data_IF_968689013500
#
_entry.id   IF_968689013500
#
_cell.length_a   1.000
_cell.length_b   1.000
_cell.length_c   1.000
_cell.angle_alpha   90.00
_cell.angle_beta   90.00
_cell.angle_gamma   90.00
#
_symmetry.space_group_name_H-M   'P 1'
#
loop_
_entity.id
_entity.type
_entity.pdbx_description
1 polymer ?
#
# COMPACT_ATOMS: atom_id res chain seq x y z
N UNK A 1 13.15 2.22 11.85
CA UNK A 1 12.67 3.46 11.49
C UNK A 1 11.53 3.03 12.45
N UNK A 2 10.61 5.19 12.98
CA UNK A 2 9.40 5.04 13.82
C UNK A 2 8.39 5.32 12.49
N UNK A 3 7.18 4.57 12.61
CA UNK A 3 5.76 4.20 11.39
C UNK A 3 5.60 6.35 11.06
N UNK A 4 5.51 7.47 12.48
CA UNK A 4 5.69 8.72 12.15
C UNK A 4 6.80 9.28 11.75
N UNK A 5 7.80 8.82 11.78
CA UNK A 5 9.10 9.29 10.98
C UNK A 5 9.35 9.12 9.11
N UNK A 6 8.38 7.33 8.71
CA UNK A 6 8.46 7.21 8.04
C UNK A 6 7.32 7.93 7.13
N UNK A 7 6.15 7.82 7.60
CA UNK A 7 5.18 8.84 6.99
C UNK A 7 5.92 10.35 6.93
N UNK A 8 6.40 11.22 7.73
CA UNK A 8 6.50 12.58 7.33
C UNK A 8 7.61 12.54 6.71
N UNK A 9 8.58 11.56 6.38
CA UNK A 9 9.72 11.25 5.32
C UNK A 9 8.95 11.17 3.84
N UNK A 10 8.36 10.43 3.40
CA UNK A 10 7.71 10.16 2.35
C UNK A 10 7.10 11.34 1.83
N UNK A 11 5.95 12.17 2.60
CA UNK A 11 5.36 13.48 2.56
C UNK A 11 6.46 14.57 1.95
N UNK A 12 7.67 14.69 2.96
CA UNK A 12 8.88 16.00 2.54
C UNK A 12 9.18 15.08 1.47
N UNK A 13 9.27 14.05 0.84
CA UNK A 13 10.86 13.49 -0.12
C UNK A 13 9.80 14.42 -1.31
N UNK A 14 8.48 13.67 -1.31
CA UNK A 14 7.78 14.47 -2.50
C UNK A 14 7.24 15.79 -2.49
N UNK A 15 7.14 16.73 -1.65
CA UNK A 15 7.54 17.79 -1.42
C UNK A 15 8.27 17.97 -1.90
N UNK A 16 9.51 18.14 -2.16
CA UNK A 16 10.81 18.33 -2.57
C UNK A 16 10.91 17.73 -4.05
N UNK A 17 10.18 16.50 -4.52
CA UNK A 17 10.30 16.60 -5.82
C UNK A 17 8.98 17.46 -6.47
N UNK A 18 8.35 18.42 -6.12
CA UNK A 18 7.16 19.49 -6.93
C UNK A 18 5.78 18.97 -6.51
N UNK A 19 5.74 18.20 -5.17
CA UNK A 19 4.26 17.77 -4.85
C UNK A 19 3.71 18.65 -4.31
N UNK A 20 2.23 18.87 -4.17
CA UNK A 20 1.44 19.27 -3.42
C UNK A 20 1.39 18.60 -2.00
N UNK A 21 1.49 18.57 -0.64
CA UNK A 21 1.52 17.62 0.11
C UNK A 21 0.11 18.41 0.46
N UNK A 22 -1.29 17.01 0.39
CA UNK A 22 -2.53 17.11 1.16
C UNK A 22 -2.96 16.17 2.20
N UNK A 23 -4.08 16.79 2.65
CA UNK A 23 -4.60 16.11 4.12
C UNK A 23 -5.18 14.46 3.22
N UNK A 24 -5.55 13.86 4.04
CA UNK A 24 -6.42 12.19 3.82
C UNK A 24 -7.73 13.03 3.55
N UNK A 25 -8.60 12.26 2.81
CA UNK A 25 -9.73 12.44 2.98
C UNK A 25 -10.45 11.98 3.66
N UNK A 26 -11.71 11.68 4.24
CA UNK A 26 -12.93 11.35 4.81
C UNK A 26 -12.52 9.75 4.75
N UNK A 27 -12.99 8.93 5.11
CA UNK A 27 -13.13 7.19 5.11
C UNK A 27 -14.44 6.64 4.58
N UNK A 28 -15.36 8.09 4.45
CA UNK A 28 -17.13 8.07 4.29
C UNK A 28 -16.69 9.12 2.47
N UNK A 29 -17.20 8.38 1.43
CA UNK A 29 -16.77 9.42 0.27
C UNK A 29 -18.28 10.01 0.66
N UNK A 30 -17.83 11.58 -0.06
CA UNK A 30 -18.64 12.37 0.18
C UNK A 30 -19.36 12.27 -1.22
N UNK A 31 -19.42 12.02 -2.46
CA UNK A 31 -20.02 12.31 -3.64
C UNK A 31 -19.73 10.93 -4.91
N UNK A 32 -19.81 9.60 -4.27
CA UNK A 32 -18.87 8.76 -5.14
C UNK A 32 -19.87 7.63 -3.92
N UNK A 33 -21.28 7.28 -4.82
CA UNK A 33 -22.25 5.62 -4.63
C UNK A 33 -21.70 4.89 -4.61
N UNK A 34 -20.51 4.87 -5.20
CA UNK A 34 -20.07 3.18 -6.23
C UNK A 34 -18.90 2.49 -4.71
N UNK A 35 -18.81 3.73 -3.94
CA UNK A 35 -17.81 3.10 -2.92
C UNK A 35 -18.90 3.35 -1.23
N UNK A 36 -18.35 2.15 -0.66
CA UNK A 36 -18.95 2.14 0.71
C UNK A 36 -17.72 3.53 1.54
N UNK A 37 -16.21 2.94 1.29
CA UNK A 37 -15.17 3.58 2.14
C UNK A 37 -14.25 3.84 1.47
N UNK A 38 -13.70 4.80 1.55
CA UNK A 38 -12.26 5.34 0.82
C UNK A 38 -11.11 3.70 0.89
N UNK A 39 -11.02 2.97 -0.23
CA UNK A 39 -10.13 1.78 -0.39
C UNK A 39 -8.62 1.98 -1.06
N UNK A 40 -8.53 3.17 -1.08
CA UNK A 40 -7.33 4.12 -2.02
C UNK A 40 -7.19 5.47 -1.84
N UNK A 41 -5.49 5.77 -1.66
CA UNK A 41 -5.59 6.94 -1.88
C UNK A 41 -6.03 8.11 -2.81
N UNK A 42 -6.03 7.57 -3.97
CA UNK A 42 -6.72 7.80 -5.43
C UNK A 42 -7.82 8.31 -5.19
N UNK A 43 -8.76 7.77 -4.50
CA UNK A 43 -10.58 8.09 -4.10
C UNK A 43 -10.71 9.60 -4.43
N UNK A 44 -9.77 10.25 -4.09
CA UNK A 44 -10.48 11.52 -3.41
C UNK A 44 -9.87 12.96 -4.53
N UNK A 45 -9.11 12.02 -5.58
CA UNK A 45 -8.65 12.64 -7.28
C UNK A 45 -9.21 11.81 -8.35
N UNK A 46 -10.38 11.02 -8.32
CA UNK A 46 -11.29 9.99 -9.03
C UNK A 46 -11.69 10.97 -10.18
N UNK A 47 -12.39 12.53 -10.52
CA UNK A 47 -12.55 13.29 -11.02
C UNK A 47 -11.57 14.40 -11.72
N UNK A 48 -10.34 14.36 -11.20
CA UNK A 48 -8.89 14.93 -11.94
C UNK A 48 -8.64 13.74 -12.57
N UNK A 49 -8.38 12.52 -12.43
CA UNK A 49 -7.95 11.26 -13.30
C UNK A 49 -8.85 11.36 -14.20
N UNK A 50 -10.47 10.94 -14.43
CA UNK A 50 -10.84 11.63 -15.53
C UNK A 50 -11.31 13.16 -16.44
N UNK A 51 -10.96 14.36 -15.87
CA UNK A 51 -10.69 15.14 -16.23
C UNK A 51 -11.72 16.31 -16.09
N UNK A 52 -12.44 15.36 -15.49
CA UNK A 52 -13.68 16.01 -15.11
C UNK A 52 -13.56 17.30 -14.12
N UNK A 53 -12.63 17.48 -12.76
CA UNK A 53 -11.91 18.26 -12.05
C UNK A 53 -10.44 18.81 -12.97
N UNK A 54 -10.51 20.04 -12.36
CA UNK A 54 -9.16 20.72 -12.66
C UNK A 54 -8.31 20.97 -11.03
N UNK A 55 -7.09 21.01 -10.69
CA UNK A 55 -6.32 21.21 -9.66
C UNK A 55 -5.46 22.28 -9.83
N UNK A 56 -5.27 23.09 -9.08
CA UNK A 56 -4.23 24.72 -9.21
C UNK A 56 -3.16 23.49 -9.44
N UNK A 57 -2.73 22.66 -9.16
CA UNK A 57 -1.61 21.70 -8.99
C UNK A 57 -1.83 20.29 -10.25
N UNK A 58 -0.60 20.08 -10.42
CA UNK A 58 -0.52 18.81 -11.46
C UNK A 58 0.19 17.47 -10.53
N UNK A 59 0.50 17.40 -9.73
CA UNK A 59 1.41 16.85 -8.45
C UNK A 59 0.59 16.57 -6.90
N UNK A 60 0.55 15.75 -6.28
CA UNK A 60 -0.21 15.78 -5.41
C UNK A 60 0.32 14.57 -4.35
N UNK A 61 0.78 14.39 -2.90
CA UNK A 61 1.45 13.70 -1.99
C UNK A 61 0.41 13.50 -1.17
N UNK A 62 0.23 12.34 -0.24
CA UNK A 62 -0.85 12.15 1.07
C UNK A 62 -0.62 10.61 1.76
N UNK A 63 -0.89 10.50 2.92
CA UNK A 63 -0.90 9.19 3.79
C UNK A 63 -2.55 9.11 3.66
N UNK A 64 -3.16 8.53 3.15
CA UNK A 64 -4.30 8.45 3.00
C UNK A 64 -5.28 7.02 4.07
N UNK A 65 -5.55 7.61 5.26
CA UNK A 65 -6.71 6.53 5.86
C UNK A 65 -7.27 5.48 4.79
N UNK A 66 -7.67 4.37 4.72
CA UNK A 66 -7.82 3.62 4.28
C UNK A 66 -8.47 2.37 4.63
N UNK A 67 -9.85 2.37 4.68
CA UNK A 67 -10.42 0.60 4.98
C UNK A 67 -11.26 0.16 3.72
N UNK A 68 -11.04 -1.19 3.77
CA UNK A 68 -11.14 -2.46 3.25
C UNK A 68 -11.77 -3.45 3.80
N UNK A 69 -12.62 -3.11 4.12
CA UNK A 69 -14.16 -4.14 4.70
C UNK A 69 -15.37 -4.10 3.73
N UNK A 70 -15.16 -4.07 2.22
CA UNK A 70 -15.99 -4.36 1.90
C UNK A 70 -15.86 -3.74 0.29
N UNK A 71 -17.02 -4.26 -0.37
CA UNK A 71 -16.74 -4.17 -1.90
C UNK A 71 -15.18 -4.94 -2.56
N UNK A 72 -14.74 -4.33 -3.99
CA UNK A 72 -13.86 -4.90 -4.77
C UNK A 72 -12.92 -4.99 -3.55
N UNK A 73 -12.36 -3.93 -3.02
CA UNK A 73 -10.93 -4.65 -1.86
C UNK A 73 -11.50 -4.87 -0.49
N UNK A 74 -11.49 -6.16 -0.20
CA UNK A 74 -12.01 -6.56 1.22
C UNK A 74 -10.68 -7.59 1.62
N UNK A 75 -10.32 -6.73 2.39
CA UNK A 75 -9.33 -7.57 3.16
C UNK A 75 -10.15 -8.34 4.54
N UNK A 76 -11.16 -8.15 4.84
CA UNK A 76 -12.13 -8.56 6.12
C UNK A 76 -11.48 -10.18 6.93
N UNK A 77 -11.14 -11.27 5.59
CA UNK A 77 -11.24 -12.24 6.28
C UNK A 77 -10.04 -12.63 6.53
N UNK A 78 -9.08 -11.76 5.92
CA UNK A 78 -7.59 -11.93 5.48
C UNK A 78 -7.08 -11.31 7.20
N UNK A 79 -7.68 -10.69 7.56
CA UNK A 79 -7.37 -10.02 9.03
C UNK A 79 -7.11 -11.24 10.21
N UNK A 80 -6.17 -11.41 11.05
CA UNK A 80 -5.71 -12.54 11.92
C UNK A 80 -5.08 -13.50 11.47
N UNK A 81 -5.08 -13.45 10.34
CA UNK A 81 -4.63 -14.95 9.54
C UNK A 81 -3.41 -14.72 8.78
N UNK A 82 -3.38 -13.36 8.37
CA UNK A 82 -1.92 -13.32 7.75
C UNK A 82 -0.98 -12.08 8.65
N UNK A 83 0.46 -11.97 8.31
CA UNK A 83 0.97 -11.25 8.87
C UNK A 83 0.98 -9.17 8.41
N UNK A 84 0.12 -9.21 7.77
CA UNK A 84 0.43 -7.98 6.39
C UNK A 84 -1.19 -7.17 6.26
N UNK A 85 -2.35 -7.97 6.44
CA UNK A 85 -3.67 -7.34 6.02
C UNK A 85 -3.96 -6.73 7.56
N UNK A 86 -4.87 -5.84 6.59
CA UNK A 86 -5.36 -4.69 7.88
C UNK A 86 -6.79 -5.26 7.06
N UNK A 87 -7.73 -4.38 8.18
CA UNK A 87 -9.43 -3.56 7.97
C UNK A 87 -8.83 -2.26 7.44
N UNK A 88 -8.34 -1.97 8.60
CA UNK A 88 -7.44 0.02 8.74
C UNK A 88 -6.36 0.22 8.25
N UNK A 89 -5.45 0.79 6.96
CA UNK A 89 -4.12 1.23 7.28
C UNK A 89 -4.17 2.60 6.63
N UNK A 90 -2.69 2.74 6.18
CA UNK A 90 -2.29 4.47 5.67
C UNK A 90 -1.34 3.39 4.59
N UNK A 91 -1.99 4.55 3.21
CA UNK A 91 -1.55 4.56 2.36
C UNK A 91 -0.81 5.34 1.84
N UNK A 92 0.49 5.88 1.78
CA UNK A 92 1.04 6.48 1.48
C UNK A 92 1.04 6.99 -0.20
N UNK A 93 0.70 7.86 -0.78
CA UNK A 93 0.69 7.96 -2.25
C UNK A 93 1.10 9.28 -3.31
N UNK A 94 1.91 9.37 -4.17
CA UNK A 94 1.90 10.11 -4.66
C UNK A 94 1.62 10.26 -6.18
N UNK A 95 0.81 11.35 -6.63
CA UNK A 95 0.29 11.13 -8.17
C UNK A 95 0.92 12.30 -9.36
N UNK A 96 0.61 11.88 -10.51
CA UNK A 96 0.61 12.47 -11.19
C UNK A 96 -0.44 12.75 -12.32
N UNK A 97 -0.96 14.24 -12.44
CA UNK A 97 -2.14 14.15 -13.09
C UNK A 97 -2.03 14.64 -14.49
N UNK A 98 -1.87 13.79 -15.55
CA UNK A 98 -1.05 14.47 -16.82
C UNK A 98 0.47 15.40 -16.88
N UNK A 99 1.11 15.03 -15.60
CA UNK A 99 2.09 15.69 -15.63
C UNK A 99 3.54 15.14 -15.59
N UNK A 100 3.95 14.26 -14.90
CA UNK A 100 5.12 12.60 -15.66
C UNK A 100 4.22 11.38 -15.30
N UNK A 101 5.43 10.61 -15.66
CA UNK A 101 4.36 9.14 -16.25
C UNK A 101 5.10 7.96 -15.92
N UNK A 102 5.48 6.89 -16.39
CA UNK A 102 6.44 5.79 -15.46
C UNK A 102 7.59 6.05 -15.40
N UNK A 103 8.43 6.47 -16.39
CA UNK A 103 9.87 6.87 -15.94
C UNK A 103 10.32 7.51 -14.72
N UNK A 104 9.40 8.65 -14.76
CA UNK A 104 9.83 9.66 -13.27
C UNK A 104 8.84 8.41 -12.37
N UNK A 105 8.09 8.08 -12.29
CA UNK A 105 7.33 7.41 -10.83
C UNK A 105 7.92 6.31 -10.63
N UNK A 106 8.80 5.45 -11.39
CA UNK A 106 9.60 4.81 -10.90
C UNK A 106 11.42 4.90 -10.44
N UNK A 107 11.78 6.28 -10.79
CA UNK A 107 13.08 6.67 -10.68
C UNK A 107 12.03 6.91 -8.92
N UNK A 108 11.48 7.98 -8.56
CA UNK A 108 11.50 8.48 -7.24
C UNK A 108 11.04 7.40 -6.27
N UNK A 109 9.91 6.21 -6.92
CA UNK A 109 9.84 5.14 -5.88
C UNK A 109 11.20 4.07 -5.45
N UNK A 110 12.26 4.19 -6.35
CA UNK A 110 13.25 3.79 -6.33
C UNK A 110 14.19 4.54 -5.33
N UNK A 111 14.56 5.88 -6.32
CA UNK A 111 15.57 6.62 -4.86
C UNK A 111 14.69 6.65 -3.32
N UNK A 112 13.43 6.59 -3.08
CA UNK A 112 12.47 6.95 -1.82
C UNK A 112 13.46 5.75 -1.33
N UNK A 113 12.81 4.25 -1.89
CA UNK A 113 13.16 3.43 -1.15
C UNK A 113 14.45 2.80 -1.20
N UNK A 114 15.43 3.44 -1.79
CA UNK A 114 17.04 2.97 -1.94
C UNK A 114 17.60 4.00 -0.94
N UNK A 115 17.65 5.40 -0.93
CA UNK A 115 18.45 6.80 -0.66
C UNK A 115 17.60 7.39 0.78
N UNK A 116 16.30 7.16 0.64
CA UNK A 116 15.79 7.88 1.98
C UNK A 116 15.66 6.71 2.75
N UNK A 117 15.07 5.39 2.33
CA UNK A 117 14.51 4.94 3.25
C UNK A 117 15.84 3.35 4.03
N UNK A 118 16.94 3.86 2.97
CA UNK A 118 17.97 2.47 2.54
C UNK A 118 17.79 1.19 2.80
N UNK A 119 16.74 0.58 2.10
CA UNK A 119 16.59 -0.67 1.82
C UNK A 119 17.77 -1.28 1.10
N UNK A 120 17.79 -2.24 1.14
CA UNK A 120 18.90 -3.12 0.46
C UNK A 120 18.65 -3.69 -1.01
N UNK A 121 19.10 -3.03 -1.88
CA UNK A 121 19.00 -3.13 -3.17
C UNK A 121 18.68 -4.81 -3.63
N UNK A 122 19.84 -5.60 -2.85
CA UNK A 122 19.54 -7.01 -3.03
C UNK A 122 18.77 -7.60 -2.96
N UNK A 123 17.56 -7.18 -2.10
CA UNK A 123 16.36 -8.20 -1.54
C UNK A 123 15.55 -7.60 -2.41
N UNK A 124 15.65 -6.08 -3.27
CA UNK A 124 14.12 -5.65 -3.55
C UNK A 124 14.04 -6.52 -5.23
N UNK A 125 12.53 -6.63 -5.43
CA UNK A 125 12.20 -7.34 -6.65
C UNK A 125 11.24 -6.53 -6.81
N UNK A 126 10.88 -6.39 -8.22
CA UNK A 126 9.85 -5.72 -8.53
C UNK A 126 8.87 -6.30 -9.65
N UNK A 127 7.63 -6.64 -10.12
CA UNK A 127 6.73 -6.87 -11.18
C UNK A 127 6.17 -5.63 -11.83
N UNK A 128 5.66 -6.15 -13.52
CA UNK A 128 5.39 -5.39 -14.43
C UNK A 128 3.88 -6.11 -14.96
N UNK A 129 3.22 -5.38 -15.28
CA UNK A 129 2.16 -6.05 -16.26
C UNK A 129 2.73 -6.64 -17.61
N UNK A 130 2.19 -7.76 -18.19
CA UNK A 130 2.69 -8.84 -18.69
C UNK A 130 2.53 -8.24 -19.85
N UNK A 131 2.38 -7.00 -20.40
CA UNK A 131 2.73 -6.70 -21.63
C UNK A 131 3.13 -5.35 -21.95
N UNK A 132 3.27 -5.05 -20.65
CA UNK A 132 3.83 -3.49 -20.36
C UNK A 132 5.80 -3.30 -20.65
N UNK A 133 6.17 -3.70 -21.80
CA UNK A 133 7.54 -3.79 -21.96
C UNK A 133 8.33 -2.15 -21.29
N UNK A 134 7.54 -1.49 -22.02
CA UNK A 134 8.15 -0.20 -21.46
C UNK A 134 8.65 0.14 -19.42
N UNK A 135 7.98 -0.35 -18.79
CA UNK A 135 8.27 -0.32 -17.24
C UNK A 135 9.20 -1.27 -16.92
N UNK A 136 9.04 -2.62 -17.84
CA UNK A 136 10.36 -3.75 -18.02
C UNK A 136 11.81 -2.95 -18.28
N UNK A 137 11.69 -2.06 -19.42
CA UNK A 137 13.01 -1.85 -20.14
C UNK A 137 13.24 -0.21 -18.91
N UNK A 138 12.41 0.27 -18.36
CA UNK A 138 12.79 1.31 -17.17
C UNK A 138 13.74 0.51 -16.31
N UNK A 139 12.92 -0.79 -15.86
CA UNK A 139 13.24 -0.85 -14.65
C UNK A 139 14.69 -1.67 -14.83
N UNK A 140 14.92 -2.41 -16.10
CA UNK A 140 16.10 -3.21 -16.11
C UNK A 140 17.76 -2.08 -16.75
N UNK A 141 16.60 -1.16 -17.63
CA UNK A 141 18.03 -0.56 -18.23
C UNK A 141 17.93 1.04 -17.48
N UNK A 142 17.67 1.57 -17.43
CA UNK A 142 17.35 3.16 -16.65
C UNK A 142 17.54 2.86 -14.85
N UNK A 143 17.01 1.80 -14.57
CA UNK A 143 17.12 1.74 -12.77
C UNK A 143 18.48 0.76 -12.51
N UNK A 144 18.45 -0.54 -13.33
CA UNK A 144 19.45 -1.44 -13.32
C UNK A 144 19.23 -2.61 -12.20
N UNK A 145 17.83 -2.65 -12.41
CA UNK A 145 17.56 -3.88 -11.70
C UNK A 145 18.00 -5.19 -12.57
N UNK A 146 18.43 -6.15 -12.17
CA UNK A 146 18.72 -7.31 -12.19
C UNK A 146 17.22 -7.97 -13.23
N UNK A 147 17.55 -8.65 -14.36
CA UNK A 147 16.23 -8.65 -14.81
C UNK A 147 15.78 -10.08 -14.16
N UNK A 148 16.31 -11.12 -13.58
CA UNK A 148 15.56 -12.37 -12.54
C UNK A 148 15.09 -11.77 -11.24
N UNK A 149 15.06 -10.35 -11.26
CA UNK A 149 14.34 -9.94 -10.13
C UNK A 149 13.15 -9.08 -10.92
N UNK A 150 12.86 -9.00 -12.04
CA UNK A 150 12.04 -8.40 -13.00
C UNK A 150 10.51 -9.68 -13.22
N UNK A 151 9.79 -9.53 -12.65
CA UNK A 151 8.65 -10.70 -12.52
C UNK A 151 7.45 -10.01 -13.74
N UNK A 152 6.50 -10.74 -14.33
CA UNK A 152 5.72 -10.38 -15.47
C UNK A 152 4.47 -11.20 -14.93
N UNK A 153 3.54 -10.21 -14.69
CA UNK A 153 2.10 -11.13 -14.14
C UNK A 153 1.08 -10.34 -15.00
N UNK A 154 -0.18 -11.28 -15.10
CA UNK A 154 -1.35 -10.54 -15.59
C UNK A 154 -2.41 -9.79 -14.97
N UNK A 155 -3.56 -9.69 -15.99
CA UNK A 155 -4.51 -8.66 -14.91
C UNK A 155 -5.03 -8.87 -13.43
N UNK A 156 -4.69 -9.55 -13.14
CA UNK A 156 -4.80 -10.16 -11.51
C UNK A 156 -4.17 -9.77 -10.58
N UNK A 157 -2.79 -9.34 -11.00
CA UNK A 157 -1.93 -9.07 -9.83
C UNK A 157 -0.62 -7.73 -10.67
N UNK A 158 -1.32 -7.51 -11.59
CA UNK A 158 -0.29 -5.97 -12.45
C UNK A 158 -1.43 -5.25 -13.12
N UNK A 159 -2.41 -5.66 -12.78
CA UNK A 159 -3.95 -4.59 -13.51
C UNK A 159 -4.33 -3.76 -12.57
N UNK A 160 -4.22 -2.88 -11.56
CA UNK A 160 -5.24 -2.20 -10.92
C UNK A 160 -6.48 -1.64 -11.57
N UNK A 161 -7.58 -1.85 -10.69
CA UNK A 161 -8.58 -0.77 -11.00
C UNK A 161 -9.10 -0.33 -9.11
N UNK A 162 -9.59 0.76 -9.29
CA UNK A 162 -10.92 1.41 -8.20
C UNK A 162 -11.68 0.35 -7.61
N UNK A 163 -12.71 0.34 -8.53
CA UNK A 163 -13.65 -0.75 -8.42
C UNK A 163 -14.12 -1.90 -9.68
N UNK A 164 -15.22 -2.00 -9.56
CA UNK A 164 -15.88 -2.54 -10.97
C UNK A 164 -15.82 -1.63 -12.33
N UNK A 165 -15.55 -0.13 -11.76
CA UNK A 165 -15.97 0.91 -12.83
C UNK A 165 -15.02 2.01 -12.10
N UNK A 166 -14.55 2.80 -13.20
CA UNK A 166 -13.91 4.10 -12.60
C UNK A 166 -12.31 4.05 -13.67
N UNK A 167 -11.49 4.79 -12.79
CA UNK A 167 -10.33 5.01 -13.18
C UNK A 167 -9.11 3.48 -12.83
N UNK A 168 -8.31 3.23 -14.23
CA UNK A 168 -7.49 2.18 -13.81
C UNK A 168 -6.49 1.70 -15.47
N UNK A 169 -5.66 0.70 -14.66
CA UNK A 169 -4.46 0.62 -15.41
C UNK A 169 -3.28 -0.42 -15.01
N UNK A 170 -2.25 -0.55 -16.21
CA UNK A 170 -1.35 -1.70 -15.62
C UNK A 170 -0.69 -0.63 -14.50
N UNK A 171 0.35 -2.06 -14.11
CA UNK A 171 0.97 -0.99 -12.46
C UNK A 171 1.90 -2.12 -12.72
N UNK A 172 3.48 -1.60 -11.77
CA UNK A 172 4.32 -1.93 -11.67
C UNK A 172 4.28 -2.01 -9.92
N UNK A 173 4.90 -3.25 -9.45
CA UNK A 173 4.71 -3.15 -8.15
C UNK A 173 5.92 -3.69 -7.22
N UNK A 174 6.34 -3.54 -6.22
CA UNK A 174 7.61 -3.13 -5.67
C UNK A 174 7.54 -4.20 -4.10
N UNK A 175 8.41 -5.15 -4.55
CA UNK A 175 8.41 -6.07 -3.40
C UNK A 175 9.54 -6.27 -2.22
N UNK A 176 9.98 -6.85 -1.13
CA UNK A 176 11.13 -6.97 -0.20
C UNK A 176 11.40 -8.91 -0.07
N UNK A 177 12.38 -9.35 -0.72
CA UNK A 177 13.06 -10.52 0.08
C UNK A 177 13.26 -10.29 1.73
N UNK A 178 12.19 -10.42 2.73
CA UNK A 178 12.13 -10.66 4.04
C UNK A 178 13.72 -11.64 4.31
N UNK A 179 13.25 -12.42 3.93
CA UNK A 179 14.25 -14.12 3.98
C UNK A 179 13.50 -15.12 3.80
N UNK A 180 14.45 -16.84 3.77
CA UNK A 180 13.71 -17.56 4.23
C UNK A 180 12.74 -18.24 5.18
N UNK A 181 13.13 -17.35 6.61
CA UNK A 181 12.33 -17.61 7.67
C UNK A 181 10.72 -17.11 7.84
N UNK A 182 10.62 -16.62 6.69
CA UNK A 182 8.93 -16.10 6.49
C UNK A 182 8.42 -16.88 5.28
N UNK A 183 9.17 -18.21 4.60
CA UNK A 183 8.71 -18.08 3.20
C UNK A 183 8.15 -19.48 3.75
N UNK A 184 7.56 -20.19 2.36
CA UNK A 184 6.38 -21.44 2.96
C UNK A 184 7.37 -22.58 3.37
N UNK A 185 8.68 -22.81 2.95
CA UNK A 185 9.26 -23.93 2.53
C UNK A 185 9.58 -24.54 1.59
N UNK A 186 8.66 -24.12 0.45
CA UNK A 186 8.41 -25.16 -0.89
C UNK A 186 9.76 -24.59 -2.13
N UNK A 187 10.50 -25.34 -2.39
CA UNK A 187 11.57 -24.75 -3.25
C UNK A 187 11.00 -23.99 -4.16
N UNK A 188 10.05 -24.02 -4.88
CA UNK A 188 9.56 -22.62 -5.63
C UNK A 188 9.10 -21.33 -5.00
N UNK A 189 9.31 -21.37 -4.04
CA UNK A 189 8.92 -20.04 -2.97
C UNK A 189 9.36 -18.45 -3.86
N UNK A 190 8.79 -17.70 -3.99
CA UNK A 190 9.22 -16.98 -5.61
C UNK A 190 7.86 -16.07 -5.21
N UNK A 191 8.31 -14.46 -5.65
CA UNK A 191 7.48 -13.16 -5.67
C UNK A 191 6.22 -14.17 -6.41
N UNK A 192 5.06 -13.34 -5.72
CA UNK A 192 3.70 -13.60 -5.97
C UNK A 192 3.20 -14.85 -5.60
N UNK A 193 3.94 -16.11 -4.30
CA UNK A 193 3.66 -16.87 -3.39
C UNK A 193 2.99 -16.08 -2.13
N UNK A 194 1.38 -16.73 -1.60
CA UNK A 194 0.95 -16.16 -0.77
C UNK A 194 1.33 -16.16 0.43
N UNK A 195 2.63 -16.87 0.94
CA UNK A 195 3.89 -16.66 1.82
C UNK A 195 4.19 -15.09 2.30
N UNK A 196 4.38 -14.78 3.46
CA UNK A 196 5.13 -13.53 4.39
C UNK A 196 6.58 -12.93 3.09
N UNK A 197 6.74 -14.27 2.83
CA UNK A 197 8.68 -13.48 2.07
C UNK A 197 8.90 -12.42 1.47
N UNK A 198 7.85 -12.63 0.32
CA UNK A 198 8.30 -11.31 -0.71
C UNK A 198 6.70 -10.31 -0.57
N UNK A 199 7.18 -9.75 0.20
CA UNK A 199 6.17 -8.79 0.88
C UNK A 199 5.80 -7.69 -0.31
N UNK A 200 4.74 -7.71 -0.98
CA UNK A 200 4.47 -6.43 -1.69
C UNK A 200 4.48 -4.86 -0.76
N UNK A 201 4.64 -3.81 -1.21
CA UNK A 201 5.19 -2.70 -0.04
C UNK A 201 4.54 -1.49 -0.70
N UNK A 202 4.80 -1.46 -1.86
CA UNK A 202 4.48 -0.36 -3.02
C UNK A 202 3.97 -0.54 -4.50
N UNK A 203 3.14 -0.50 -4.79
CA UNK A 203 1.95 -0.21 -6.19
C UNK A 203 1.70 0.73 -6.96
N UNK A 204 2.53 0.96 -8.38
CA UNK A 204 2.48 2.53 -9.25
C UNK A 204 1.45 2.14 -10.27
N UNK A 205 0.51 2.64 -10.08
CA UNK A 205 -0.70 2.17 -10.85
C UNK A 205 -0.13 3.68 -12.25
N UNK A 206 -0.36 2.82 -14.11
CA UNK A 206 0.01 4.25 -14.22
C UNK A 206 -1.73 3.80 -15.19
N UNK A 207 -2.30 4.70 -14.91
CA UNK A 207 -3.37 4.78 -15.03
C UNK A 207 -4.05 5.47 -16.22
N UNK A 208 -4.59 4.42 -17.10
CA UNK A 208 -4.28 5.01 -18.74
C UNK A 208 -6.26 4.91 -18.94
N UNK A 209 -6.95 4.16 -18.44
CA UNK A 209 -8.66 4.01 -18.50
C UNK A 209 -9.55 4.16 -17.79
N UNK A 210 -10.02 4.54 -18.38
CA UNK A 210 -11.82 4.00 -17.24
C UNK A 210 -12.86 3.02 -17.77
N UNK A 211 -12.89 2.08 -16.88
CA UNK A 211 -13.62 1.14 -17.00
C UNK A 211 -15.06 1.35 -16.90
N UNK A 212 -15.87 1.34 -18.07
CA UNK A 212 -17.57 1.17 -17.37
C UNK A 212 -18.34 -0.05 -17.26
N UNK A 213 -19.77 0.12 -16.58
CA UNK A 213 -20.15 -1.49 -16.09
C UNK A 213 -20.06 -2.11 -17.26
N UNK A 214 -19.90 -1.97 -18.41
CA UNK A 214 -19.49 -3.08 -18.99
C UNK A 214 -18.52 -3.96 -19.35
N UNK A 215 -17.58 -3.33 -18.76
CA UNK A 215 -16.14 -3.75 -18.43
C UNK A 215 -15.45 -3.44 -19.64
N UNK A 216 -15.90 -2.27 -20.41
CA UNK A 216 -15.02 -1.93 -21.38
C UNK A 216 -14.33 -0.52 -20.68
N UNK A 217 -12.76 -0.70 -21.35
CA UNK A 217 -11.57 0.26 -21.55
C UNK A 217 -11.50 1.49 -22.43
N UNK A 218 -12.53 2.68 -21.76
CA UNK A 218 -11.95 3.87 -22.51
C UNK A 218 -10.77 4.79 -22.35
N UNK A 219 -10.04 5.03 -22.91
CA UNK A 219 -9.00 5.77 -23.00
C UNK A 219 -9.09 7.18 -21.60
N UNK A 220 -8.00 7.12 -20.98
CA UNK A 220 -8.42 8.93 -20.12
C UNK A 220 -7.81 9.79 -20.93
N UNK A 221 -8.32 11.17 -20.43
CA UNK A 221 -7.94 12.55 -21.63
C UNK A 221 -6.20 12.59 -21.56
N UNK A 222 -5.90 12.06 -20.13
CA UNK A 222 -4.34 11.98 -19.91
C UNK A 222 -3.83 10.89 -18.59
N UNK A 223 -3.11 10.51 -19.78
CA UNK A 223 -2.33 9.34 -18.72
C UNK A 223 -1.75 9.47 -17.50
N UNK A 224 -1.58 9.31 -16.54
CA UNK A 224 -1.38 9.41 -15.25
C UNK A 224 -1.12 8.85 -14.47
N UNK A 225 -0.52 9.03 -12.85
CA UNK A 225 0.08 7.91 -11.90
C UNK A 225 -0.27 8.41 -10.55
N UNK A 226 -1.20 6.87 -10.71
CA UNK A 226 -1.40 6.64 -8.26
C UNK A 226 -0.63 5.79 -8.36
N UNK A 227 0.04 5.63 -6.80
CA UNK A 227 0.33 5.13 -6.09
C UNK A 227 -0.03 4.35 -5.19
N UNK A 228 0.51 3.77 -4.47
CA UNK A 228 -0.11 3.03 -3.07
C UNK A 228 0.65 2.74 -2.22
N UNK A 229 1.85 3.06 -0.80
CA UNK A 229 2.43 2.25 -0.26
C UNK A 229 1.79 1.62 0.58
N UNK A 230 2.24 0.51 1.41
CA UNK A 230 1.27 0.20 2.67
C UNK A 230 2.17 0.78 3.84
N UNK A 231 2.04 1.83 4.70
CA UNK A 231 2.77 2.27 5.29
C UNK A 231 3.46 1.22 7.20
N UNK A 232 2.50 0.90 6.95
CA UNK A 232 2.67 -0.43 8.04
C UNK A 232 3.40 -1.68 7.48
N UNK A 233 3.28 -2.08 6.18
CA UNK A 233 4.06 -2.94 5.57
C UNK A 233 5.72 -2.26 5.62
N UNK A 234 5.89 -1.39 5.29
CA UNK A 234 6.92 -0.65 4.85
C UNK A 234 7.50 -0.66 6.63
N UNK A 235 7.35 0.36 7.68
CA UNK A 235 7.30 0.26 8.78
C UNK A 235 7.64 -1.25 8.88
N UNK A 236 7.31 -2.35 9.08
CA UNK A 236 7.75 -3.80 9.67
C UNK A 236 9.11 -4.24 8.89
N UNK A 237 8.95 -4.33 7.70
CA UNK A 237 10.49 -4.04 6.84
C UNK A 237 11.40 -3.21 7.80
N UNK A 238 11.35 -1.63 7.83
CA UNK A 238 11.87 -1.04 8.62
C UNK A 238 12.34 -1.20 9.84
N UNK A 239 11.51 -2.46 10.37
CA UNK A 239 11.98 -2.22 11.72
C UNK A 239 12.44 -4.11 12.53
N UNK A 240 12.26 -4.38 10.73
CA UNK A 240 12.41 -5.73 10.84
C UNK A 240 11.52 -6.78 11.88
N UNK A 241 9.96 -6.56 12.11
CA UNK A 241 9.33 -7.17 12.66
C UNK A 241 8.51 -8.24 12.11
N UNK A 242 8.03 -9.32 12.78
CA UNK A 242 7.85 -10.19 12.14
C UNK A 242 5.87 -10.29 11.15
N UNK A 243 5.62 -9.34 11.77
CA UNK A 243 3.91 -9.12 11.33
C UNK A 243 4.03 -7.41 11.83
N UNK A 244 2.92 -6.66 10.89
CA UNK A 244 2.52 -5.89 10.46
C UNK A 244 2.33 -5.43 12.16
N UNK A 245 1.81 -5.94 13.11
CA UNK A 245 1.03 -5.64 14.05
C UNK A 245 2.36 -5.40 15.56
N UNK A 246 3.49 -5.75 15.15
CA UNK A 246 4.37 -5.75 16.36
C UNK A 246 5.49 -4.35 15.69
N UNK A 247 4.63 -3.09 14.54
CA UNK A 247 5.09 -2.06 14.60
C UNK A 247 5.50 -1.35 15.54
N UNK A 248 6.18 0.14 16.16
CA UNK A 248 5.81 0.59 17.00
C UNK A 248 4.72 1.33 17.32
N UNK A 249 3.79 1.75 16.18
CA UNK A 249 2.89 2.42 16.41
C UNK A 249 1.23 1.24 17.39
N UNK A 250 1.45 0.07 16.45
CA UNK A 250 0.85 -0.62 17.09
C UNK A 250 1.36 -1.22 18.75
N UNK A 251 2.51 -1.98 18.48
CA UNK A 251 2.83 -1.79 20.23
C UNK A 251 2.02 -0.67 21.23
N UNK A 252 2.27 0.55 20.74
CA UNK A 252 2.13 2.00 21.56
C UNK A 252 0.19 1.75 21.54
N UNK A 253 0.09 1.23 20.92
CA UNK A 253 -2.03 1.15 20.99
C UNK A 253 -1.76 0.06 22.32
N UNK A 254 -1.10 -1.22 22.40
CA UNK A 254 -1.42 -2.41 22.95
C UNK A 254 -0.72 -1.92 24.59
N UNK A 255 0.00 -1.35 24.42
CA UNK A 255 0.59 -0.94 26.06
C UNK A 255 -0.37 0.21 26.59
N UNK A 256 -0.86 1.38 25.55
CA UNK A 256 -1.67 2.18 26.63
C UNK A 256 -2.92 1.39 26.41
N UNK A 257 -3.24 0.73 26.14
CA UNK A 257 -4.86 -0.10 26.10
C UNK A 257 -4.54 -1.22 27.52
N UNK A 258 -3.57 -1.55 27.86
CA UNK A 258 -3.17 -2.35 28.81
C UNK A 258 -3.19 -1.55 29.89
N UNK A 259 -2.82 -0.49 29.72
CA UNK A 259 -2.76 0.68 31.24
C UNK A 259 -3.80 0.70 31.40
N UNK A 260 -5.29 0.85 30.70
CA UNK A 260 -6.08 1.44 31.08
C UNK A 260 -6.85 0.11 31.78
N UNK A 261 -6.46 -1.77 31.28
CA UNK A 261 -6.53 -2.19 32.11
C UNK A 261 -6.82 -2.40 33.43
N UNK A 262 -7.82 -2.42 34.26
CA UNK A 262 -7.59 -2.80 35.72
C UNK A 262 -6.74 -4.36 36.02
N UNK A 263 -6.02 -4.63 37.04
CA UNK A 263 -5.29 -5.47 37.27
C UNK A 263 -4.59 -6.16 36.39
N UNK A 264 -4.22 -5.82 35.49
CA UNK A 264 -3.53 -6.19 34.28
C UNK A 264 -4.94 -6.65 33.35
N UNK A 265 -5.83 -6.73 33.47
CA UNK A 265 -6.97 -7.44 32.76
C UNK A 265 -7.48 -6.67 31.13
N UNK A 266 -7.47 -6.81 30.27
CA UNK A 266 -8.22 -6.33 28.88
C UNK A 266 -9.55 -6.63 28.92
N UNK A 267 -10.14 -5.91 29.29
CA UNK A 267 -11.93 -6.04 29.33
C UNK A 267 -11.91 -6.66 27.54
N UNK A 268 -13.14 -7.77 27.86
CA UNK A 268 -13.70 -7.95 26.45
C UNK A 268 -14.30 -7.40 25.07
N UNK A 269 -14.72 -6.25 26.03
CA UNK A 269 -15.06 -4.66 24.71
C UNK A 269 -14.08 -4.27 24.67
N UNK A 270 -13.06 -3.69 25.24
CA UNK A 270 -11.71 -3.44 24.28
C UNK A 270 -11.02 -4.13 23.32
N UNK A 271 -11.25 -5.56 23.98
CA UNK A 271 -10.21 -6.22 23.01
C UNK A 271 -11.41 -6.90 21.78
N UNK A 272 -12.87 -6.65 21.72
CA UNK A 272 -13.58 -6.35 20.64
C UNK A 272 -13.43 -5.35 20.07
N UNK A 273 -13.61 -4.14 20.38
CA UNK A 273 -13.37 -3.16 19.77
C UNK A 273 -11.65 -3.08 18.53
N UNK A 274 -11.07 -3.34 19.29
CA UNK A 274 -9.66 -3.69 18.75
C UNK A 274 -9.73 -4.41 17.47
N UNK A 275 -10.92 -5.74 17.71
CA UNK A 275 -10.99 -6.79 16.40
C UNK A 275 -11.77 -6.21 15.41
N UNK A 276 -13.20 -5.44 15.77
CA UNK A 276 -14.29 -5.07 15.18
C UNK A 276 -13.73 -3.77 14.65
N UNK A 277 -13.00 -2.48 15.08
CA UNK A 277 -12.82 -1.25 14.88
C UNK A 277 -11.52 -1.26 13.76
N UNK A 278 -10.48 -1.61 14.60
CA UNK A 278 -9.36 -1.79 13.91
C UNK A 278 -8.45 -3.05 12.75
N UNK A 279 -9.68 -3.94 12.97
CA UNK A 279 -9.39 -5.09 12.85
C UNK A 279 -7.41 -5.92 13.52
N UNK A 280 -7.71 -5.59 14.88
CA UNK A 280 -6.70 -6.41 15.40
C UNK A 280 -7.34 -8.00 16.08
N UNK A 281 -6.55 -9.06 16.08
CA UNK A 281 -6.85 -10.20 15.95
C UNK A 281 -7.50 -10.27 17.65
N UNK A 282 -8.00 -10.67 18.00
CA UNK A 282 -7.94 -11.38 19.52
C UNK A 282 -7.17 -12.08 19.72
N UNK A 283 -7.12 -12.93 18.95
CA UNK A 283 -5.80 -14.13 19.81
C UNK A 283 -4.41 -13.37 19.41
N UNK A 284 -4.16 -12.56 18.43
CA UNK A 284 -2.76 -11.55 18.72
C UNK A 284 -2.65 -10.73 20.14
N UNK A 285 -3.71 -10.13 20.32
CA UNK A 285 -3.87 -9.12 21.11
C UNK A 285 -3.72 -10.13 22.61
N UNK A 286 -4.18 -11.07 22.30
CA UNK A 286 -3.99 -12.24 23.38
C UNK A 286 -2.82 -12.66 23.52
N UNK A 287 -1.80 -13.00 22.87
CA UNK A 287 -0.08 -13.44 22.85
C UNK A 287 0.58 -12.08 23.39
N UNK A 288 0.46 -10.87 22.68
CA UNK A 288 1.22 -9.79 23.29
C UNK A 288 0.94 -9.60 24.92
N UNK A 289 -0.38 -9.77 24.87
CA UNK A 289 -0.41 -9.31 26.57
C UNK A 289 -0.24 -10.45 27.10
N UNK A 290 0.08 -11.33 27.01
CA UNK A 290 0.31 -12.60 27.64
C UNK A 290 2.39 -12.48 27.97
N UNK A 291 2.94 -11.79 26.68
CA UNK A 291 3.87 -11.48 26.50
C UNK A 291 4.83 -10.41 27.48
N UNK A 292 3.75 -9.78 27.50
CA UNK A 292 3.90 -8.59 28.68
C UNK A 292 3.51 -8.64 29.99
N UNK A 293 2.87 -9.74 30.46
CA UNK A 293 2.63 -10.57 31.11
C UNK A 293 1.14 -10.20 32.22
N UNK A 294 0.32 -9.78 31.05
CA UNK A 294 -0.92 -8.99 31.35
C UNK A 294 -2.28 -10.58 31.06
#
# INVERSE_FOLDING_TARGET
>A
MKVAEIRSRFLKYFERQGHTVLESSSLVPQNDPTLLFVNAGMNQFKDVFLGKENRSYTRATTSQKVVRAGGKHNDLENVGYTARHHTFFEMLGNFSFGDYFKKDAIRYAWDFITNELKLPVDKLYVTVYKDDDEAALIWEKEIGVDPKRIYRFGEKDNFWSMGDTGPCGPCTELFVDRGAKYGCGKSDCAVGCDCDRYMEFWNLVFMQYNRDQDGVLHPLPKPSVDTGMGLERVASILQDTATNYEIDSFLAILQNVAKLGENKTLSGEIAFRLYDTFGFPIDLTRIILEEQGL
#
